data_IF_498860444631
#
_entry.id   IF_498860444631
#
_cell.length_a   1.000
_cell.length_b   1.000
_cell.length_c   1.000
_cell.angle_alpha   90.00
_cell.angle_beta   90.00
_cell.angle_gamma   90.00
#
_symmetry.space_group_name_H-M   'P 1'
#
loop_
_entity.id
_entity.type
_entity.pdbx_description
1 polymer ?
#
# COMPACT_ATOMS: atom_id res chain seq x y z
N UNK A 1 -16.04 -32.56 -0.28
CA UNK A 1 -16.03 -30.84 0.26
C UNK A 1 -15.05 -30.84 1.09
N UNK A 2 -14.04 -30.01 1.37
CA UNK A 2 -13.50 -29.81 2.32
C UNK A 2 -13.56 -28.72 3.11
N UNK A 3 -13.77 -27.96 4.01
CA UNK A 3 -14.04 -26.55 4.61
C UNK A 3 -13.07 -26.77 4.69
N UNK A 4 -12.34 -25.55 3.91
CA UNK A 4 -11.15 -24.78 4.53
C UNK A 4 -12.07 -23.78 5.76
N UNK A 5 -11.24 -24.10 7.05
CA UNK A 5 -12.22 -23.74 8.37
C UNK A 5 -11.39 -22.94 8.90
N UNK A 6 -10.03 -22.39 7.89
CA UNK A 6 -8.99 -21.50 8.82
C UNK A 6 -8.56 -20.57 8.20
N UNK A 7 -10.00 -19.64 7.15
CA UNK A 7 -9.54 -18.57 6.79
C UNK A 7 -10.48 -17.64 7.65
N UNK A 8 -9.53 -16.46 7.66
CA UNK A 8 -10.48 -15.55 8.79
C UNK A 8 -10.45 -13.98 8.08
N UNK A 9 -11.19 -13.64 8.02
CA UNK A 9 -11.77 -12.16 7.91
C UNK A 9 -10.80 -10.97 8.46
N UNK A 10 -10.08 -10.34 7.71
CA UNK A 10 -9.40 -9.29 8.54
C UNK A 10 -9.26 -8.25 7.28
N UNK A 11 -9.39 -6.81 8.31
CA UNK A 11 -9.45 -5.57 7.86
C UNK A 11 -7.87 -4.59 8.02
N UNK A 12 -7.26 -4.21 6.81
CA UNK A 12 -6.14 -3.92 6.92
C UNK A 12 -6.22 -2.18 6.80
N UNK A 13 -6.04 -1.37 7.61
CA UNK A 13 -5.55 0.04 7.50
C UNK A 13 -4.46 -0.02 7.46
N UNK A 14 -3.96 0.97 6.31
CA UNK A 14 -3.14 0.97 6.25
C UNK A 14 -2.95 2.83 5.85
N UNK A 15 -1.95 3.61 6.49
CA UNK A 15 -1.29 4.96 6.06
C UNK A 15 -0.12 5.08 5.91
N UNK A 16 0.15 5.73 4.97
CA UNK A 16 1.64 6.02 4.29
C UNK A 16 2.00 7.22 4.07
N UNK A 17 3.43 8.14 4.40
CA UNK A 17 3.45 9.73 3.43
C UNK A 17 4.32 9.00 2.62
N UNK A 18 4.48 9.59 1.58
CA UNK A 18 5.63 9.52 0.08
C UNK A 18 5.66 10.82 -0.10
N UNK A 19 7.00 10.62 -1.13
CA UNK A 19 7.79 12.38 -1.71
C UNK A 19 7.96 11.42 -3.10
N UNK A 20 8.00 12.25 -4.06
CA UNK A 20 9.01 11.98 -5.15
C UNK A 20 9.74 13.70 -5.16
N UNK A 21 11.03 13.55 -5.71
CA UNK A 21 12.07 14.18 -6.12
C UNK A 21 11.62 14.91 -7.13
N UNK A 22 10.60 15.05 -7.70
CA UNK A 22 10.39 15.44 -9.51
C UNK A 22 8.89 16.17 -8.86
N UNK A 23 8.52 17.52 -9.16
CA UNK A 23 7.24 17.77 -9.25
C UNK A 23 6.91 17.79 -10.67
N UNK A 24 7.48 17.14 -11.43
CA UNK A 24 6.98 16.98 -13.21
C UNK A 24 6.74 15.79 -13.16
N UNK A 25 6.80 14.73 -11.98
CA UNK A 25 6.36 13.05 -12.34
C UNK A 25 5.32 12.83 -11.29
N UNK A 26 4.85 12.15 -11.78
CA UNK A 26 3.63 10.95 -10.77
C UNK A 26 4.34 9.74 -10.24
N UNK A 27 3.70 9.68 -8.90
CA UNK A 27 4.37 8.86 -8.03
C UNK A 27 3.26 8.34 -7.26
N UNK A 28 3.45 6.70 -7.66
CA UNK A 28 2.62 6.02 -7.20
C UNK A 28 2.62 4.87 -5.94
N UNK A 29 2.01 4.79 -5.17
CA UNK A 29 1.78 3.99 -3.80
C UNK A 29 1.27 2.49 -4.18
N UNK A 30 1.61 1.34 -4.14
CA UNK A 30 0.90 0.26 -4.63
C UNK A 30 0.93 -0.63 -3.40
N UNK A 31 -0.05 -1.03 -2.82
CA UNK A 31 0.19 -2.10 -1.90
C UNK A 31 -1.01 -3.39 -2.31
N UNK A 32 0.06 -4.24 -2.07
CA UNK A 32 0.46 -5.81 -2.33
C UNK A 32 0.34 -6.57 -1.40
N UNK A 33 -0.76 -7.77 -1.19
CA UNK A 33 -0.40 -8.57 -0.92
C UNK A 33 -0.04 -10.26 -1.08
N UNK A 34 1.03 -11.02 -1.04
CA UNK A 34 1.20 -12.32 -1.77
C UNK A 34 1.44 -11.90 -3.27
N UNK A 35 1.78 -10.90 -3.25
CA UNK A 35 2.16 -10.24 -4.90
C UNK A 35 0.81 -10.11 -5.57
N UNK A 36 -0.01 -10.31 -4.52
CA UNK A 36 -1.43 -9.57 -5.41
C UNK A 36 -1.79 -8.03 -4.96
N UNK A 37 -1.87 -7.02 -5.92
CA UNK A 37 -2.29 -5.87 -6.08
C UNK A 37 -3.53 -5.57 -5.27
N UNK A 38 -3.48 -4.90 -4.31
CA UNK A 38 -4.59 -4.82 -3.03
C UNK A 38 -5.33 -3.34 -3.61
N UNK A 39 -4.72 -2.38 -4.04
CA UNK A 39 -5.01 -0.59 -4.05
C UNK A 39 -3.86 -0.18 -4.73
N UNK A 40 -4.29 1.22 -5.18
CA UNK A 40 -2.64 2.02 -6.03
C UNK A 40 -3.49 3.26 -5.27
N UNK A 41 -2.78 3.99 -5.37
CA UNK A 41 -2.59 5.84 -5.31
C UNK A 41 -1.74 6.58 -5.91
N UNK A 42 -1.97 7.30 -6.83
CA UNK A 42 -0.86 8.17 -7.60
C UNK A 42 -1.21 9.63 -6.80
N UNK A 43 -0.24 10.53 -7.14
CA UNK A 43 -0.41 11.83 -6.76
C UNK A 43 1.16 12.73 -7.58
N UNK A 44 0.92 13.59 -8.25
CA UNK A 44 1.64 14.76 -9.03
C UNK A 44 2.04 16.00 -7.79
N UNK A 45 3.17 15.66 -7.20
CA UNK A 45 3.23 16.97 -6.46
C UNK A 45 3.02 18.40 -6.83
N UNK A 46 3.18 19.52 -6.52
CA UNK A 46 3.20 20.82 -7.14
C UNK A 46 4.63 21.49 -6.90
N UNK A 47 5.22 20.81 -5.75
CA UNK A 47 7.18 20.72 -5.74
C UNK A 47 7.55 19.90 -5.57
N UNK A 48 8.94 19.42 -5.65
CA UNK A 48 9.78 18.44 -5.48
C UNK A 48 9.93 18.17 -4.05
N UNK A 49 9.55 16.96 -3.33
CA UNK A 49 10.13 16.29 -1.77
C UNK A 49 8.41 16.92 -1.02
N UNK A 50 7.63 17.26 -2.17
CA UNK A 50 5.89 17.43 -0.58
C UNK A 50 5.64 16.08 -0.58
N UNK A 51 5.10 16.26 0.67
CA UNK A 51 4.91 14.80 1.18
C UNK A 51 3.29 14.85 0.83
N UNK A 52 2.68 13.41 0.07
CA UNK A 52 1.52 13.12 0.42
C UNK A 52 1.16 12.09 0.99
N UNK A 53 -0.10 12.02 1.49
CA UNK A 53 -0.78 11.18 2.48
C UNK A 53 -1.45 10.27 1.81
N UNK A 54 -1.53 9.02 1.61
CA UNK A 54 -2.10 7.60 1.29
C UNK A 54 -2.98 7.26 2.78
N UNK A 55 -4.04 6.92 2.28
CA UNK A 55 -4.41 5.81 3.90
C UNK A 55 -5.63 5.59 3.20
N UNK A 56 -5.78 4.03 3.22
CA UNK A 56 -6.71 3.07 2.78
C UNK A 56 -7.46 2.11 3.73
N UNK A 57 -8.41 1.16 3.57
CA UNK A 57 -8.91 0.20 4.34
C UNK A 57 -9.23 -0.74 3.53
N UNK A 58 -8.65 -1.88 3.22
CA UNK A 58 -9.26 -3.12 2.37
C UNK A 58 -9.15 -4.45 3.53
N UNK A 59 -10.97 -5.01 2.87
CA UNK A 59 -11.07 -5.86 4.08
C UNK A 59 -10.28 -7.60 3.02
N UNK A 60 -9.94 -7.71 3.62
CA UNK A 60 -9.21 -9.65 3.52
C UNK A 60 -9.79 -10.84 3.90
N UNK A 61 -9.16 -12.23 3.13
CA UNK A 61 -9.69 -13.08 3.51
C UNK A 61 -8.19 -13.85 3.88
N UNK A 62 -8.06 -14.14 4.98
CA UNK A 62 -6.73 -14.62 4.90
C UNK A 62 -6.55 -16.27 5.72
N UNK A 63 -6.27 -17.08 5.11
CA UNK A 63 -6.00 -18.26 5.44
C UNK A 63 -4.76 -18.57 6.76
N UNK A 64 -5.04 -19.80 7.49
CA UNK A 64 -3.63 -19.86 8.40
C UNK A 64 -2.00 -19.41 7.52
N UNK A 65 -1.21 -18.98 8.00
CA UNK A 65 0.19 -19.00 7.35
C UNK A 65 0.96 -17.41 7.53
N UNK A 66 2.21 -17.71 7.02
CA UNK A 66 2.57 -15.81 6.64
C UNK A 66 2.09 -15.47 5.38
N UNK A 67 1.71 -14.69 5.74
CA UNK A 67 1.28 -13.59 4.49
C UNK A 67 2.09 -12.49 4.62
N UNK A 68 2.32 -11.82 3.47
CA UNK A 68 3.39 -11.02 2.90
C UNK A 68 2.83 -9.61 2.34
N UNK A 69 2.78 -8.42 3.05
CA UNK A 69 2.01 -7.55 2.89
C UNK A 69 3.03 -6.47 2.19
N UNK A 70 3.33 -5.86 1.08
CA UNK A 70 3.93 -4.38 0.62
C UNK A 70 3.82 -3.27 -0.03
N UNK A 71 4.49 -2.06 0.19
CA UNK A 71 4.53 -1.09 -0.09
C UNK A 71 5.29 -0.90 -1.12
N UNK A 72 4.60 -0.72 -2.50
CA UNK A 72 5.20 -0.49 -3.86
C UNK A 72 5.16 1.15 -4.17
N UNK A 73 6.64 1.74 -3.95
CA UNK A 73 6.59 3.09 -4.61
C UNK A 73 6.95 3.12 -5.87
N UNK A 74 6.40 3.63 -7.01
CA UNK A 74 7.05 3.83 -8.27
C UNK A 74 6.62 5.07 -8.63
N UNK A 75 7.95 5.53 -9.41
CA UNK A 75 7.62 6.35 -10.97
C UNK A 75 7.17 6.57 -12.36
N UNK A 76 6.64 7.19 -13.14
CA UNK A 76 6.71 7.49 -13.95
C UNK A 76 7.55 7.67 -14.88
N UNK A 77 8.61 8.85 -14.43
CA UNK A 77 9.63 9.11 -15.29
C UNK A 77 11.29 8.12 -14.53
N UNK A 78 10.79 7.14 -13.85
CA UNK A 78 12.09 6.71 -12.99
C UNK A 78 12.94 7.35 -11.96
N UNK A 79 11.90 8.44 -11.63
CA UNK A 79 12.65 9.21 -10.38
C UNK A 79 12.59 8.51 -9.24
N UNK A 80 13.12 9.06 -7.98
CA UNK A 80 13.24 8.64 -7.07
C UNK A 80 11.83 8.97 -5.84
N UNK A 81 11.04 7.54 -5.57
CA UNK A 81 9.74 7.92 -4.74
C UNK A 81 10.15 7.28 -3.48
N UNK A 82 9.99 8.07 -2.43
CA UNK A 82 10.28 7.83 -0.77
C UNK A 82 9.05 7.45 0.01
N UNK A 83 9.11 6.18 0.72
CA UNK A 83 8.09 6.76 1.86
C UNK A 83 9.04 6.67 2.82
N UNK A 84 8.29 7.64 3.80
CA UNK A 84 8.72 8.56 4.90
C UNK A 84 8.45 7.65 5.96
N UNK A 85 6.93 7.22 6.44
CA UNK A 85 6.63 6.56 7.24
C UNK A 85 5.16 6.20 6.62
N UNK A 86 5.47 4.91 7.06
CA UNK A 86 3.79 4.14 7.15
C UNK A 86 3.62 3.27 8.09
N UNK A 87 2.00 3.01 8.53
CA UNK A 87 1.52 2.62 9.45
C UNK A 87 0.40 1.51 9.16
N UNK A 88 0.51 0.10 9.26
CA UNK A 88 -0.38 -0.88 9.29
C UNK A 88 -0.93 -0.95 10.72
N UNK A 89 -2.06 -1.17 10.63
CA UNK A 89 -3.27 -1.84 11.32
C UNK A 89 -4.09 -3.48 11.12
N UNK A 90 -3.76 -4.12 11.57
CA UNK A 90 -4.95 -4.99 10.96
C UNK A 90 -5.84 -5.43 12.62
N UNK A 91 -7.06 -5.63 11.69
CA UNK A 91 -8.09 -5.56 12.65
C UNK A 91 -9.26 -7.19 12.35
N UNK A 92 -9.25 -7.99 12.98
CA UNK A 92 -9.83 -9.16 12.92
C UNK A 92 -11.25 -8.43 13.10
N UNK A 93 -12.56 -9.29 12.26
CA UNK A 93 -13.95 -9.16 12.09
C UNK A 93 -14.64 -10.43 11.74
#
# INVERSE_FOLDING_TARGET
FTLDRDSQKYRLIISAEYTTSNKNDVAYLEVTLDSEQLNEDCFKPTSAGVPHLFCTMIPVVLDSGLHVLSLNAKSTNGNTVSVKRARLTVDKF
#
